data_IF_456445129422
#
_entry.id   IF_456445129422
#
_cell.length_a   1.000
_cell.length_b   1.000
_cell.length_c   1.000
_cell.angle_alpha   90.00
_cell.angle_beta   90.00
_cell.angle_gamma   90.00
#
_symmetry.space_group_name_H-M   'P 1'
#
loop_
_entity.id
_entity.type
_entity.pdbx_description
1 polymer ?
#
# COMPACT_ATOMS: atom_id res chain seq x y z
N UNK A 1 -4.68 4.32 36.46
CA UNK A 1 -5.11 4.76 34.47
C UNK A 1 -3.50 4.94 34.68
N UNK A 2 -2.26 4.55 34.25
CA UNK A 2 -1.19 5.43 34.09
C UNK A 2 -1.34 6.66 32.98
N UNK A 3 -0.38 7.59 33.32
CA UNK A 3 -0.27 8.33 32.21
C UNK A 3 -0.10 7.83 30.70
N UNK A 4 0.52 7.06 30.45
CA UNK A 4 1.27 6.27 29.31
C UNK A 4 -0.50 5.93 28.56
N UNK A 5 -1.35 5.40 29.63
CA UNK A 5 -2.72 4.64 28.86
C UNK A 5 -3.25 5.99 28.46
N UNK A 6 -3.49 6.79 28.83
CA UNK A 6 -4.24 7.96 29.02
C UNK A 6 -3.67 9.04 27.26
N UNK A 7 -2.36 8.55 27.04
CA UNK A 7 -1.86 8.94 25.53
C UNK A 7 -2.40 7.92 24.48
N UNK A 8 -2.13 6.66 24.98
CA UNK A 8 -2.87 5.83 23.93
C UNK A 8 -4.40 5.96 23.76
N UNK A 9 -4.84 6.16 24.82
CA UNK A 9 -6.24 6.25 24.51
C UNK A 9 -6.82 7.67 23.94
N UNK A 10 -5.93 8.42 24.21
CA UNK A 10 -5.89 9.86 23.61
C UNK A 10 -5.35 9.81 21.83
N UNK A 11 -4.38 8.77 21.63
CA UNK A 11 -4.10 8.28 20.22
C UNK A 11 -5.62 8.08 19.74
N UNK A 12 -6.78 6.61 20.20
CA UNK A 12 -7.44 6.45 19.61
C UNK A 12 -8.88 7.35 19.29
N UNK A 13 -8.93 8.20 20.08
CA UNK A 13 -9.73 9.17 20.61
C UNK A 13 -9.46 10.47 19.03
N UNK A 14 -8.09 10.66 18.86
CA UNK A 14 -7.72 11.31 17.58
C UNK A 14 -7.96 10.70 16.46
N UNK A 15 -7.86 9.67 16.16
CA UNK A 15 -8.17 8.13 15.28
C UNK A 15 -9.87 8.11 14.77
N UNK A 16 -10.58 8.38 16.12
CA UNK A 16 -12.11 8.46 15.56
C UNK A 16 -12.50 9.64 15.20
N UNK A 17 -11.59 10.80 15.89
CA UNK A 17 -12.36 12.20 15.39
C UNK A 17 -12.63 12.57 14.00
N UNK A 18 -11.45 12.32 13.37
CA UNK A 18 -11.16 12.29 12.01
C UNK A 18 -10.27 13.48 11.67
N UNK A 19 -9.90 13.72 12.76
CA UNK A 19 -8.87 15.12 13.08
C UNK A 19 -8.36 15.22 12.02
N UNK A 20 -8.30 16.39 11.05
CA UNK A 20 -7.83 16.60 9.84
C UNK A 20 -6.49 16.64 10.15
N UNK A 21 -5.55 15.44 9.15
CA UNK A 21 -3.97 15.13 9.48
C UNK A 21 -3.48 17.03 10.30
N UNK A 22 -3.69 17.31 11.50
CA UNK A 22 -3.67 18.22 11.73
C UNK A 22 -1.64 18.21 12.29
N UNK A 23 -1.37 18.28 11.46
CA UNK A 23 0.77 18.27 11.46
C UNK A 23 0.86 18.54 12.90
N UNK A 24 0.45 19.62 13.33
CA UNK A 24 0.69 20.03 14.92
C UNK A 24 0.39 19.16 16.25
N UNK A 25 -0.93 18.67 16.23
CA UNK A 25 -1.35 18.01 16.79
C UNK A 25 -1.14 16.27 16.76
N UNK A 26 -0.46 15.64 15.68
CA UNK A 26 -0.37 14.25 15.49
C UNK A 26 1.40 14.32 15.98
N UNK A 27 2.24 15.49 15.17
CA UNK A 27 3.52 15.22 15.61
C UNK A 27 3.65 15.61 17.32
N UNK A 28 2.92 16.25 18.08
CA UNK A 28 2.95 16.69 19.76
C UNK A 28 2.57 15.15 20.19
N UNK A 29 1.78 14.94 19.70
CA UNK A 29 1.12 13.22 20.33
C UNK A 29 2.08 12.05 20.25
N UNK A 30 2.50 12.04 19.01
CA UNK A 30 3.67 11.19 18.17
C UNK A 30 4.97 11.66 19.16
N UNK A 31 5.61 12.35 19.73
CA UNK A 31 6.09 13.04 20.08
C UNK A 31 6.69 12.63 21.42
N UNK A 32 5.55 12.91 21.89
CA UNK A 32 5.00 12.46 23.60
C UNK A 32 5.42 11.05 23.72
N UNK A 33 4.66 9.90 23.29
CA UNK A 33 5.06 8.46 22.67
C UNK A 33 6.35 8.07 22.29
N UNK A 34 6.98 9.01 21.56
CA UNK A 34 8.54 8.17 21.78
C UNK A 34 9.70 9.01 21.97
N UNK A 35 9.04 9.74 23.41
CA UNK A 35 9.88 10.52 24.52
C UNK A 35 9.96 9.33 25.77
N UNK A 36 9.03 8.68 25.18
CA UNK A 36 8.48 7.74 26.78
C UNK A 36 8.52 5.72 25.96
N UNK A 37 8.90 6.16 24.65
CA UNK A 37 9.13 4.30 24.05
C UNK A 37 9.68 3.59 24.61
N UNK A 38 11.06 3.63 25.90
CA UNK A 38 11.14 2.99 26.41
C UNK A 38 10.66 1.97 27.66
N UNK A 39 9.27 2.63 28.26
CA UNK A 39 7.91 2.50 28.67
C UNK A 39 6.77 1.49 28.14
N UNK A 40 7.27 1.42 26.93
CA UNK A 40 5.81 0.93 25.93
C UNK A 40 5.97 -0.92 26.13
N UNK A 41 4.91 -1.32 27.12
CA UNK A 41 4.53 -2.66 27.34
C UNK A 41 4.84 -3.03 25.51
N UNK A 42 5.08 -4.26 25.36
CA UNK A 42 4.90 -5.38 24.21
C UNK A 42 3.41 -5.68 23.94
N UNK A 43 2.77 -5.90 24.91
CA UNK A 43 1.09 -5.65 24.60
C UNK A 43 0.24 -4.50 24.04
N UNK A 44 0.77 -3.33 24.20
CA UNK A 44 0.23 -2.27 23.52
C UNK A 44 0.78 -1.50 22.39
N UNK A 45 2.12 -2.81 21.79
CA UNK A 45 2.39 -2.25 20.20
C UNK A 45 2.11 -2.43 19.20
N UNK A 46 0.77 -3.75 18.84
CA UNK A 46 -0.43 -3.66 18.16
C UNK A 46 -1.40 -2.42 18.09
N UNK A 47 -1.83 -1.98 19.30
CA UNK A 47 -2.53 -0.36 19.40
C UNK A 47 -1.68 0.78 18.99
N UNK A 48 -0.69 0.79 19.19
CA UNK A 48 0.20 1.78 18.88
C UNK A 48 0.31 1.95 17.36
N UNK A 49 0.80 0.51 16.96
CA UNK A 49 0.97 0.67 15.45
C UNK A 49 -0.21 0.79 14.80
N UNK A 50 -1.38 0.43 14.83
CA UNK A 50 -2.85 0.67 14.26
C UNK A 50 -3.10 1.62 14.34
N UNK A 51 -3.08 2.66 15.24
CA UNK A 51 -2.99 4.19 15.22
C UNK A 51 -2.44 4.82 14.38
N UNK A 52 -1.01 4.58 14.15
CA UNK A 52 0.34 5.04 13.00
C UNK A 52 -0.81 4.52 11.33
N UNK A 53 -0.97 3.38 11.21
CA UNK A 53 -1.57 2.78 9.76
C UNK A 53 -2.73 3.01 9.69
N UNK A 54 -3.67 3.11 10.28
CA UNK A 54 -5.02 3.71 10.50
C UNK A 54 -5.16 5.73 10.38
N UNK A 55 -4.03 5.95 10.46
CA UNK A 55 -4.04 7.37 10.09
C UNK A 55 -3.11 7.69 9.20
N UNK A 56 -2.06 6.61 8.48
CA UNK A 56 -1.33 6.49 7.27
C UNK A 56 -0.32 7.34 7.61
N UNK A 57 0.47 7.62 9.26
CA UNK A 57 1.61 8.36 9.81
C UNK A 57 3.14 7.41 9.31
N UNK A 58 2.70 6.52 9.12
CA UNK A 58 4.58 5.79 8.75
C UNK A 58 5.36 6.47 8.20
N UNK A 59 5.62 7.47 7.32
CA UNK A 59 5.98 8.42 6.72
C UNK A 59 6.36 9.62 7.73
N UNK A 60 5.64 9.65 8.80
CA UNK A 60 5.90 10.59 9.82
C UNK A 60 7.25 9.99 10.55
N UNK A 61 8.55 11.42 10.97
CA UNK A 61 9.82 10.86 11.62
C UNK A 61 9.72 10.23 12.38
N UNK A 62 8.77 10.59 13.83
CA UNK A 62 8.73 10.23 14.94
C UNK A 62 8.12 9.04 15.26
N UNK A 63 6.75 8.74 14.13
CA UNK A 63 6.14 7.55 13.74
C UNK A 63 7.46 6.51 13.07
N UNK A 64 8.12 6.53 12.25
CA UNK A 64 8.76 6.01 11.40
C UNK A 64 9.86 5.21 12.78
N UNK A 65 10.37 6.15 13.68
CA UNK A 65 11.17 6.23 14.85
C UNK A 65 11.12 4.80 15.43
N UNK A 66 9.44 5.19 16.10
CA UNK A 66 8.37 4.09 16.71
C UNK A 66 8.92 2.73 15.86
N UNK A 67 8.57 2.94 15.01
CA UNK A 67 8.17 1.39 14.35
C UNK A 67 9.54 0.73 14.21
N UNK A 68 10.82 1.72 13.97
CA UNK A 68 12.38 1.00 13.99
C UNK A 68 12.18 0.41 15.31
N UNK A 69 12.13 1.31 16.83
CA UNK A 69 12.41 0.60 17.86
C UNK A 69 11.30 -0.22 17.77
N UNK A 70 10.31 -0.52 17.82
CA UNK A 70 9.62 -1.50 17.59
C UNK A 70 9.61 -2.90 17.38
N UNK A 71 10.54 -3.13 16.43
CA UNK A 71 11.00 -4.23 15.68
C UNK A 71 11.64 -5.19 16.05
N UNK A 72 12.98 -4.45 17.06
CA UNK A 72 13.17 -6.16 17.75
C UNK A 72 12.42 -6.87 18.77
N UNK A 73 11.16 -5.66 19.17
CA UNK A 73 10.22 -6.46 20.27
C UNK A 73 9.18 -6.98 19.51
N UNK A 74 8.54 -7.05 17.86
CA UNK A 74 7.61 -7.49 17.63
C UNK A 74 7.59 -9.36 17.18
N UNK A 75 9.05 -9.64 17.06
CA UNK A 75 9.16 -11.16 16.89
C UNK A 75 8.37 -11.74 18.45
N UNK A 76 8.50 -11.10 19.95
CA UNK A 76 8.00 -11.42 21.30
C UNK A 76 6.63 -11.77 21.04
N UNK A 77 6.09 -10.62 20.35
CA UNK A 77 4.21 -10.90 20.87
C UNK A 77 4.19 -12.08 20.55
N UNK A 78 2.98 -12.50 21.24
CA UNK A 78 2.10 -13.76 21.32
C UNK A 78 0.32 -13.36 21.23
N UNK A 79 0.06 -14.24 19.91
CA UNK A 79 -1.23 -14.26 19.47
C UNK A 79 -1.85 -12.47 19.12
N UNK A 80 -1.76 -12.39 17.78
CA UNK A 80 -2.55 -11.83 17.07
C UNK A 80 -3.72 -12.20 15.94
N UNK A 81 -4.56 -11.15 16.42
CA UNK A 81 -5.66 -10.94 15.68
C UNK A 81 -5.22 -10.58 14.16
N UNK A 82 -5.95 -10.57 13.02
CA UNK A 82 -5.84 -10.45 11.55
C UNK A 82 -5.70 -9.19 11.37
N UNK A 83 -6.57 -7.83 12.28
CA UNK A 83 -6.02 -6.55 12.05
C UNK A 83 -4.94 -6.33 12.39
N UNK A 84 -4.12 -6.91 13.85
CA UNK A 84 -3.40 -6.28 14.40
C UNK A 84 -1.99 -6.92 13.26
N UNK A 85 -1.85 -8.22 13.11
CA UNK A 85 -1.24 -9.00 12.31
C UNK A 85 -0.87 -7.90 10.67
N UNK A 86 -2.05 -7.72 10.41
CA UNK A 86 -1.97 -7.07 8.96
C UNK A 86 -1.68 -5.44 9.05
N UNK A 87 -1.72 -4.79 10.11
CA UNK A 87 -1.50 -3.31 10.95
C UNK A 87 0.54 -3.29 10.96
N UNK A 88 0.29 -4.26 11.74
CA UNK A 88 2.58 -4.73 12.01
C UNK A 88 3.40 -4.88 10.34
N UNK A 89 2.55 -6.04 10.06
CA UNK A 89 3.41 -6.15 8.32
C UNK A 89 3.01 -5.33 7.43
N UNK A 90 2.41 -4.35 7.29
CA UNK A 90 2.27 -2.98 6.67
C UNK A 90 3.06 -2.34 6.70
N UNK A 91 2.99 -1.98 8.14
CA UNK A 91 3.81 -0.87 8.63
C UNK A 91 5.46 -1.12 9.20
N UNK A 92 5.73 -2.02 9.26
CA UNK A 92 7.57 -2.77 9.10
C UNK A 92 7.91 -2.94 8.00
N UNK A 93 6.70 -2.68 6.60
CA UNK A 93 7.46 -2.73 5.13
C UNK A 93 7.81 -1.70 4.65
N UNK A 94 6.91 -0.37 5.18
CA UNK A 94 6.66 0.82 5.41
C UNK A 94 8.24 1.17 5.98
N UNK A 95 8.73 0.95 6.40
CA UNK A 95 10.26 1.54 7.37
C UNK A 95 10.86 0.55 7.00
N UNK A 96 10.59 -0.36 5.78
CA UNK A 96 12.53 -1.52 5.33
C UNK A 96 12.65 -2.30 6.48
N UNK A 97 11.75 -2.89 7.42
CA UNK A 97 11.98 -3.90 8.11
C UNK A 97 11.36 -4.65 7.69
N UNK A 98 11.62 -5.66 6.36
CA UNK A 98 10.92 -6.26 5.88
C UNK A 98 11.23 -7.98 6.62
N UNK A 99 12.05 -7.87 7.04
CA UNK A 99 12.70 -9.33 7.60
C UNK A 99 11.53 -9.54 8.77
N UNK A 100 10.96 -8.56 9.88
CA UNK A 100 10.26 -8.84 11.03
C UNK A 100 8.60 -9.01 10.61
N UNK A 101 8.84 -8.46 9.75
CA UNK A 101 7.18 -8.47 8.62
C UNK A 101 6.90 -9.91 8.54
N UNK A 102 8.49 -10.26 8.01
CA UNK A 102 8.04 -11.64 7.17
C UNK A 102 7.66 -12.60 8.28
N UNK A 103 8.88 -12.64 10.03
CA UNK A 103 9.15 -13.26 10.81
C UNK A 103 7.65 -13.84 11.88
N UNK A 104 6.48 -12.20 11.50
CA UNK A 104 6.00 -12.05 12.13
C UNK A 104 4.35 -12.57 11.20
N UNK A 105 4.82 -12.87 9.88
CA UNK A 105 3.52 -13.86 9.23
C UNK A 105 3.72 -15.16 9.32
N UNK A 106 5.04 -15.79 9.44
CA UNK A 106 5.22 -16.88 9.73
C UNK A 106 4.95 -17.54 10.97
N UNK A 107 5.01 -16.64 11.62
CA UNK A 107 4.31 -17.39 13.50
C UNK A 107 3.12 -17.19 13.54
N UNK A 108 2.40 -15.93 12.73
CA UNK A 108 1.00 -15.89 13.11
C UNK A 108 0.13 -16.14 11.96
N UNK A 109 -0.13 -16.24 10.66
CA UNK A 109 -0.68 -16.78 9.47
C UNK A 109 -1.61 -17.92 9.80
N UNK A 110 -1.04 -18.98 10.99
CA UNK A 110 -1.70 -19.92 10.52
C UNK A 110 -2.73 -20.15 11.66
N UNK A 111 -2.75 -18.95 12.34
CA UNK A 111 -3.72 -19.13 13.51
C UNK A 111 -5.42 -18.73 13.21
N UNK A 112 -6.12 -19.71 14.08
CA UNK A 112 -7.57 -20.10 14.24
C UNK A 112 -8.01 -18.25 13.67
N UNK A 113 -7.50 -17.44 14.21
CA UNK A 113 -8.06 -15.91 14.33
C UNK A 113 -8.22 -15.59 12.39
N UNK A 114 -7.12 -15.82 12.13
CA UNK A 114 -7.00 -15.63 10.34
C UNK A 114 -8.26 -15.81 10.24
N UNK A 115 -8.92 -17.56 10.14
CA UNK A 115 -9.55 -18.23 9.31
C UNK A 115 -11.22 -17.41 10.08
N UNK A 116 -11.60 -16.99 10.92
CA UNK A 116 -12.46 -16.60 11.72
C UNK A 116 -13.19 -15.31 11.86
N UNK A 117 -11.63 -14.08 11.37
CA UNK A 117 -11.61 -12.75 10.74
C UNK A 117 -12.41 -12.31 10.20
N UNK A 118 -12.96 -11.48 9.72
CA UNK A 118 -14.08 -10.81 9.03
C UNK A 118 -13.70 -10.75 7.65
N UNK A 119 -14.54 -10.12 6.43
CA UNK A 119 -13.59 -10.02 5.26
C UNK A 119 -12.60 -9.20 5.01
N UNK A 120 -12.66 -7.75 5.82
CA UNK A 120 -12.16 -7.02 5.37
C UNK A 120 -10.66 -6.75 6.68
N UNK A 121 -10.51 -7.54 7.62
CA UNK A 121 -9.49 -7.65 8.60
C UNK A 121 -8.88 -9.04 7.93
N UNK A 122 -9.18 -9.70 7.36
CA UNK A 122 -9.10 -11.04 6.92
C UNK A 122 -8.38 -10.18 5.00
N UNK A 123 -9.01 -9.61 4.37
CA UNK A 123 -8.10 -8.66 3.13
C UNK A 123 -7.43 -8.06 3.36
N UNK A 124 -7.29 -7.16 4.37
CA UNK A 124 -6.18 -6.76 4.54
C UNK A 124 -4.84 -7.55 5.29
N UNK A 125 -4.78 -8.62 5.86
CA UNK A 125 -4.15 -9.94 6.07
C UNK A 125 -3.41 -10.44 4.45
N UNK A 126 -4.32 -10.57 3.66
CA UNK A 126 -3.98 -11.07 2.25
C UNK A 126 -2.79 -10.25 1.74
N UNK A 127 -3.50 -8.48 1.84
CA UNK A 127 -2.67 -7.64 1.08
C UNK A 127 -1.52 -7.57 1.89
N UNK A 128 -1.05 -7.28 3.09
CA UNK A 128 0.17 -7.36 3.49
C UNK A 128 0.74 -8.93 3.57
N UNK A 129 0.76 -9.59 3.06
CA UNK A 129 1.32 -10.56 2.82
C UNK A 129 1.86 -10.47 1.84
N UNK A 130 0.59 -10.06 0.43
CA UNK A 130 0.98 -9.66 -1.04
C UNK A 130 2.16 -8.24 -0.80
N UNK A 131 1.99 -7.48 -0.40
CA UNK A 131 3.43 -6.56 0.15
C UNK A 131 4.81 -7.21 0.41
N UNK A 132 4.20 -8.17 1.36
CA UNK A 132 5.95 -8.55 2.21
C UNK A 132 6.40 -9.74 1.04
N UNK A 133 5.66 -10.55 0.30
CA UNK A 133 5.75 -11.72 -0.93
C UNK A 133 6.65 -10.30 -1.79
N UNK A 134 6.02 -9.11 -2.44
CA UNK A 134 6.92 -8.56 -3.29
C UNK A 134 8.06 -7.43 -3.02
N UNK A 135 8.04 -7.26 -1.57
CA UNK A 135 9.41 -6.63 -1.43
C UNK A 135 10.58 -7.66 -1.19
N UNK A 136 10.27 -8.85 -0.75
CA UNK A 136 11.23 -10.16 -0.90
C UNK A 136 11.41 -10.38 -1.96
N UNK A 137 10.65 -10.77 -3.47
CA UNK A 137 11.05 -10.49 -4.62
C UNK A 137 12.28 -9.89 -5.22
N UNK A 138 11.46 -8.36 -4.95
CA UNK A 138 12.24 -7.08 -5.53
C UNK A 138 13.65 -6.55 -4.56
N UNK A 139 13.83 -7.61 -3.57
CA UNK A 139 15.40 -7.55 -3.24
C UNK A 139 16.25 -8.70 -3.58
N UNK A 140 15.19 -9.79 -4.03
CA UNK A 140 15.94 -10.93 -5.07
C UNK A 140 15.82 -11.13 -6.30
N UNK A 141 16.37 -10.36 -6.86
CA UNK A 141 17.01 -10.21 -8.11
C UNK A 141 18.16 -9.53 -8.75
N UNK A 142 18.76 -10.16 -9.92
CA UNK A 142 19.31 -11.30 -9.89
C UNK A 142 20.71 -11.35 -10.06
N UNK A 143 21.39 -11.45 -9.21
CA UNK A 143 23.01 -11.79 -9.16
C UNK A 143 23.15 -13.05 -8.61
N UNK A 144 23.36 -14.34 -9.48
CA UNK A 144 23.65 -15.61 -8.66
C UNK A 144 22.98 -16.30 -8.10
N UNK A 145 21.96 -17.59 -8.60
CA UNK A 145 21.49 -18.21 -8.12
C UNK A 145 19.79 -18.33 -7.82
N UNK A 146 19.45 -19.32 -8.23
CA UNK A 146 17.84 -20.24 -7.65
C UNK A 146 17.67 -19.79 -6.64
N UNK A 147 18.07 -18.89 -5.61
CA UNK A 147 17.90 -18.89 -4.09
C UNK A 147 16.32 -18.94 -4.02
N UNK A 148 15.69 -20.20 -3.80
CA UNK A 148 14.20 -19.97 -3.89
C UNK A 148 14.03 -19.05 -2.92
N UNK A 149 12.65 -18.21 -2.68
CA UNK A 149 12.13 -17.80 -1.29
C UNK A 149 11.94 -19.27 -0.37
N UNK A 150 12.66 -19.05 0.85
CA UNK A 150 12.40 -20.52 2.08
C UNK A 150 11.39 -21.26 1.66
N UNK A 151 11.63 -22.42 1.28
CA UNK A 151 9.88 -23.11 1.29
C UNK A 151 8.79 -23.10 2.17
N UNK A 152 9.45 -22.96 3.61
CA UNK A 152 8.28 -22.49 4.55
C UNK A 152 7.48 -21.24 4.37
N UNK A 153 8.25 -19.72 3.35
CA UNK A 153 7.49 -19.14 3.16
C UNK A 153 6.48 -19.20 1.71
N UNK A 154 6.92 -19.82 0.82
CA UNK A 154 6.30 -20.47 0.05
C UNK A 154 5.08 -21.37 0.22
N UNK A 155 5.42 -22.23 1.71
CA UNK A 155 4.01 -22.72 2.15
C UNK A 155 3.13 -22.11 2.77
N UNK A 156 3.60 -20.89 3.67
CA UNK A 156 2.62 -19.79 3.98
C UNK A 156 2.18 -19.25 3.06
N UNK A 157 2.57 -18.36 1.83
CA UNK A 157 1.85 -17.79 0.78
C UNK A 157 0.95 -19.26 0.48
N UNK A 158 0.88 -20.19 -0.13
CA UNK A 158 -0.02 -20.99 -0.98
C UNK A 158 -1.28 -21.55 0.52
N UNK A 159 -1.10 -21.64 1.64
CA UNK A 159 -2.31 -21.37 2.29
C UNK A 159 -2.59 -20.32 2.73
N UNK A 160 -2.40 -19.31 2.28
CA UNK A 160 -2.81 -17.55 2.07
C UNK A 160 -3.58 -18.11 0.56
N UNK A 161 -3.31 -18.39 -0.40
CA UNK A 161 -4.02 -18.17 -1.39
C UNK A 161 -5.63 -19.83 -1.08
N UNK A 162 -4.76 -20.56 -0.89
CA UNK A 162 -5.70 -21.74 -1.01
C UNK A 162 -7.09 -21.43 0.26
N UNK A 163 -6.71 -20.68 1.73
CA UNK A 163 -7.70 -20.08 2.32
C UNK A 163 -8.55 -18.84 1.36
N UNK A 164 -7.66 -18.10 0.97
CA UNK A 164 -8.84 -16.96 0.04
C UNK A 164 -9.44 -17.49 -0.98
N UNK A 165 -8.80 -18.57 -1.68
CA UNK A 165 -9.81 -18.70 -2.71
C UNK A 165 -11.09 -19.81 -2.35
N UNK A 166 -11.08 -20.49 -1.34
CA UNK A 166 -12.16 -21.12 -0.51
C UNK A 166 -12.96 -20.21 0.19
N UNK A 167 -12.26 -19.11 0.74
CA UNK A 167 -13.68 -17.83 1.23
C UNK A 167 -14.10 -17.67 -0.05
N UNK A 168 -13.49 -17.32 -1.29
CA UNK A 168 -14.64 -16.45 -2.67
C UNK A 168 -15.46 -17.19 -3.05
N UNK A 169 -14.82 -18.46 -3.07
CA UNK A 169 -15.84 -19.83 -3.86
C UNK A 169 -17.26 -19.65 -2.50
N UNK A 170 -17.19 -19.82 -1.18
CA UNK A 170 -18.25 -19.63 -0.43
C UNK A 170 -18.88 -18.47 -0.57
N UNK A 171 -18.30 -17.12 -0.47
CA UNK A 171 -19.08 -16.13 -1.47
C UNK A 171 -19.82 -15.84 -2.29
N UNK A 172 -19.38 -16.76 -3.29
CA UNK A 172 -20.47 -16.63 -4.78
C UNK A 172 -21.11 -17.84 -4.52
N UNK A 173 -21.06 -18.66 -3.62
CA UNK A 173 -21.91 -20.12 -3.55
C UNK A 173 -23.07 -19.00 -2.52
N UNK A 174 -23.17 -18.57 -1.65
CA UNK A 174 -24.11 -18.16 -0.80
C UNK A 174 -24.83 -17.36 -1.40
N UNK A 175 -24.62 -15.97 -2.11
CA UNK A 175 -25.72 -15.67 -2.94
C UNK A 175 -25.01 -14.41 -4.37
N UNK A 176 -25.44 -14.95 -5.53
CA UNK A 176 -24.79 -14.44 -6.69
C UNK A 176 -25.53 -12.69 -6.71
N UNK A 177 -26.37 -12.13 -5.70
CA UNK A 177 -26.45 -10.86 -6.16
C UNK A 177 -25.13 -10.44 -5.17
N UNK A 178 -24.13 -10.85 -4.54
CA UNK A 178 -23.27 -10.25 -4.30
C UNK A 178 -22.17 -9.60 -4.80
N UNK A 179 -22.38 -9.68 -6.42
CA UNK A 179 -21.98 -9.10 -7.28
C UNK A 179 -21.13 -7.51 -7.34
N UNK A 180 -21.71 -6.90 -6.19
CA UNK A 180 -21.18 -5.35 -6.05
C UNK A 180 -20.79 -5.36 -4.48
N UNK A 181 -19.65 -6.81 -4.26
CA UNK A 181 -19.00 -6.77 -2.91
C UNK A 181 -17.82 -6.18 -3.23
N UNK A 182 -17.10 -4.98 -2.99
CA UNK A 182 -15.98 -4.56 -3.19
C UNK A 182 -14.64 -4.85 -2.68
N UNK A 183 -15.24 -5.37 -1.12
CA UNK A 183 -14.15 -6.85 -0.46
C UNK A 183 -14.11 -7.81 -1.19
N UNK A 184 -15.11 -8.70 -1.42
CA UNK A 184 -14.78 -9.72 -2.52
C UNK A 184 -13.80 -9.32 -3.57
N UNK A 185 -14.77 -8.40 -4.69
CA UNK A 185 -13.28 -7.71 -5.37
C UNK A 185 -12.07 -7.41 -5.04
N UNK A 186 -11.71 -6.35 -3.85
CA UNK A 186 -10.46 -6.72 -3.31
C UNK A 186 -10.13 -8.02 -3.27
N UNK A 187 -10.49 -9.01 -2.07
CA UNK A 187 -10.11 -10.16 -2.08
C UNK A 187 -9.17 -11.32 -3.24
N UNK A 188 -10.27 -11.10 -4.05
CA UNK A 188 -10.09 -11.51 -5.96
C UNK A 188 -8.71 -10.85 -6.38
N UNK A 189 -8.43 -9.74 -6.32
CA UNK A 189 -7.31 -8.67 -6.67
C UNK A 189 -6.20 -9.29 -6.09
N UNK A 190 -6.00 -8.89 -4.48
CA UNK A 190 -5.08 -9.75 -4.03
C UNK A 190 -4.71 -11.43 -4.30
N UNK A 191 -5.60 -11.91 -3.97
CA UNK A 191 -5.42 -13.55 -4.44
C UNK A 191 -4.38 -13.60 -6.02
N UNK A 192 -5.34 -12.96 -7.36
CA UNK A 192 -4.38 -12.91 -8.26
C UNK A 192 -2.84 -12.23 -7.75
N UNK A 193 -2.73 -10.91 -7.52
CA UNK A 193 -1.27 -10.41 -7.47
C UNK A 193 -0.56 -11.66 -6.51
N UNK A 194 -1.01 -12.42 -5.48
CA UNK A 194 0.05 -12.99 -4.87
C UNK A 194 0.08 -14.43 -5.90
N UNK A 195 -0.74 -14.71 -6.63
CA UNK A 195 -0.75 -15.83 -7.23
C UNK A 195 0.57 -15.25 -8.59
N UNK A 196 0.51 -14.60 -8.78
CA UNK A 196 1.49 -14.06 -9.87
C UNK A 196 2.80 -13.81 -8.88
N UNK A 197 3.28 -13.37 -7.95
CA UNK A 197 4.17 -13.00 -7.15
C UNK A 197 5.13 -14.30 -7.24
N UNK A 198 3.80 -16.02 -6.76
CA UNK A 198 4.38 -17.54 -6.45
C UNK A 198 4.34 -18.02 -8.21
N UNK A 199 3.93 -17.24 -9.32
CA UNK A 199 4.07 -17.62 -10.63
C UNK A 199 3.30 -19.10 -10.68
N UNK A 200 2.10 -18.69 -9.62
CA UNK A 200 0.90 -20.03 -9.94
C UNK A 200 -0.11 -20.05 -10.27
N UNK A 201 -0.60 -20.77 -11.40
CA UNK A 201 -1.98 -20.91 -12.31
C UNK A 201 -2.69 -21.10 -11.54
N UNK A 202 -3.60 -20.08 -11.42
CA UNK A 202 -5.26 -20.19 -10.81
C UNK A 202 -6.22 -20.05 -11.74
N UNK A 203 -7.45 -20.72 -11.73
CA UNK A 203 -8.66 -20.32 -12.38
C UNK A 203 -9.65 -19.96 -11.43
N UNK A 204 -10.52 -18.85 -11.60
CA UNK A 204 -11.50 -18.61 -10.61
C UNK A 204 -12.55 -18.58 -11.44
N UNK A 205 -13.81 -18.39 -10.79
CA UNK A 205 -15.47 -19.55 -11.21
C UNK A 205 -15.67 -17.92 -12.22
N UNK A 206 -16.70 -18.68 -12.75
CA UNK A 206 -17.62 -17.80 -13.56
C UNK A 206 -18.34 -16.68 -12.91
N UNK A 207 -17.78 -15.68 -13.80
CA UNK A 207 -18.77 -14.48 -13.32
C UNK A 207 -17.89 -13.33 -12.41
N UNK A 208 -16.53 -14.17 -12.32
CA UNK A 208 -15.01 -12.83 -11.11
C UNK A 208 -15.05 -11.78 -11.91
N UNK A 209 -14.79 -11.33 -13.25
CA UNK A 209 -14.69 -10.50 -13.59
C UNK A 209 -15.96 -9.05 -13.27
N UNK A 210 -16.98 -9.62 -12.87
CA UNK A 210 -17.96 -8.57 -12.29
C UNK A 210 -17.41 -7.82 -11.07
N UNK A 211 -16.35 -8.42 -10.21
CA UNK A 211 -15.89 -8.76 -9.02
C UNK A 211 -14.60 -7.51 -9.18
N UNK A 212 -14.86 -7.37 -10.13
CA UNK A 212 -12.82 -6.80 -10.30
C UNK A 212 -13.67 -5.45 -10.91
N UNK A 213 -14.65 -4.90 -10.89
CA UNK A 213 -15.10 -3.67 -11.31
C UNK A 213 -15.31 -3.20 -10.11
N UNK A 214 -15.86 -3.52 -9.21
CA UNK A 214 -16.58 -3.12 -7.54
C UNK A 214 -15.14 -2.84 -6.78
N UNK A 215 -13.72 -3.49 -7.14
CA UNK A 215 -12.54 -3.52 -6.49
C UNK A 215 -12.30 -1.99 -6.35
N UNK A 216 -11.02 -2.14 -4.93
CA UNK A 216 -11.03 -0.54 -4.84
C UNK A 216 -9.58 -0.56 -6.13
N UNK A 217 -9.83 1.58 -6.02
CA UNK A 217 -8.42 1.79 -7.10
C UNK A 217 -6.84 1.21 -7.10
N UNK A 218 -6.64 1.29 -5.77
CA UNK A 218 -5.49 0.07 -5.21
C UNK A 218 -5.08 -1.35 -6.02
N UNK A 219 -6.36 -2.18 -5.87
CA UNK A 219 -6.19 -3.33 -6.03
C UNK A 219 -5.94 -4.05 -7.63
N UNK A 220 -7.03 -2.79 -7.97
CA UNK A 220 -6.64 -2.95 -9.59
C UNK A 220 -5.67 -2.24 -10.20
N UNK A 221 -4.86 -1.03 -9.60
CA UNK A 221 -3.72 -0.42 -9.57
C UNK A 221 -2.25 -1.79 -10.06
N UNK A 222 -2.22 -2.09 -9.34
CA UNK A 222 -1.86 -3.53 -8.47
C UNK A 222 -1.77 -4.70 -9.88
N UNK A 223 -2.87 -4.97 -10.24
CA UNK A 223 -3.69 -6.05 -11.05
C UNK A 223 -3.33 -5.85 -12.35
N UNK A 224 -3.62 -4.52 -13.03
CA UNK A 224 -3.83 -3.81 -14.06
C UNK A 224 -3.33 -4.52 -15.35
N UNK A 225 -1.99 -4.84 -15.28
CA UNK A 225 -1.25 -5.43 -16.21
C UNK A 225 -2.19 -7.03 -16.32
N UNK A 226 -2.49 -7.75 -15.88
CA UNK A 226 -3.51 -8.84 -16.06
C UNK A 226 -4.63 -8.67 -16.38
N UNK A 227 -5.68 -7.10 -15.91
CA UNK A 227 -6.92 -6.88 -16.75
C UNK A 227 -7.12 -6.73 -17.84
N UNK A 228 -8.01 -7.29 -18.54
CA UNK A 228 -8.70 -7.04 -20.05
C UNK A 228 -8.59 -5.61 -20.27
N UNK A 229 -7.98 -5.29 -21.29
CA UNK A 229 -8.52 -4.06 -22.05
C UNK A 229 -9.49 -3.03 -21.73
N UNK A 230 -10.70 -3.68 -21.58
CA UNK A 230 -11.97 -3.20 -20.98
C UNK A 230 -12.57 -2.53 -19.74
N UNK A 231 -11.53 -3.37 -18.84
CA UNK A 231 -11.37 -2.88 -17.17
C UNK A 231 -9.81 -2.01 -16.59
N UNK A 232 -9.44 -1.79 -17.83
CA UNK A 232 -8.21 -0.58 -18.09
C UNK A 232 -8.66 0.92 -18.27
N UNK A 233 -9.73 0.86 -18.83
CA UNK A 233 -10.84 1.73 -18.97
C UNK A 233 -11.36 2.61 -17.90
N UNK A 234 -11.87 1.20 -17.72
CA UNK A 234 -12.82 1.60 -16.12
C UNK A 234 -12.27 2.20 -14.90
N UNK A 235 -10.48 1.54 -14.79
CA UNK A 235 -9.22 1.67 -14.07
C UNK A 235 -9.22 3.58 -14.18
N UNK A 236 -9.17 3.98 -15.24
CA UNK A 236 -8.75 5.35 -16.06
C UNK A 236 -10.10 6.37 -15.45
N UNK A 237 -11.41 5.89 -15.42
CA UNK A 237 -12.50 6.47 -15.11
C UNK A 237 -12.39 6.64 -13.72
N UNK A 238 -12.03 5.48 -12.86
CA UNK A 238 -12.18 5.78 -11.33
C UNK A 238 -10.77 6.57 -10.72
N UNK A 239 -9.57 6.27 -11.48
CA UNK A 239 -8.33 7.43 -11.41
C UNK A 239 -8.88 9.09 -11.38
N UNK A 240 -9.73 8.95 -12.76
CA UNK A 240 -10.26 10.30 -13.02
C UNK A 240 -11.05 11.10 -11.71
N UNK A 241 -12.45 10.09 -11.72
CA UNK A 241 -12.96 10.76 -10.38
C UNK A 241 -12.32 10.80 -9.30
N UNK A 242 -11.36 9.95 -8.60
CA UNK A 242 -10.89 9.91 -7.17
C UNK A 242 -10.50 11.02 -6.47
N UNK A 243 -10.49 11.43 -4.94
CA UNK A 243 -10.12 12.27 -4.42
C UNK A 243 -8.55 12.42 -4.55
N UNK A 244 -7.86 13.51 -3.58
CA UNK A 244 -6.91 13.76 -3.19
C UNK A 244 -6.49 12.62 -2.10
N UNK A 245 -7.12 12.19 -1.46
CA UNK A 245 -6.92 11.22 -0.39
C UNK A 245 -6.47 9.78 -0.81
N UNK A 246 -8.02 9.75 -1.69
CA UNK A 246 -7.71 7.98 -2.28
C UNK A 246 -6.52 7.80 -3.46
N UNK A 247 -5.59 8.82 -4.33
CA UNK A 247 -4.63 8.98 -4.94
C UNK A 247 -3.35 8.96 -4.34
N UNK A 248 -3.69 9.64 -2.83
CA UNK A 248 -2.16 9.59 -2.35
C UNK A 248 -2.39 8.08 -1.42
N UNK A 249 -2.86 7.83 -1.22
CA UNK A 249 -3.29 6.27 -0.54
C UNK A 249 -2.45 5.55 -1.52
N UNK A 250 -3.02 5.23 -2.65
CA UNK A 250 -2.41 4.26 -3.76
C UNK A 250 -0.87 4.75 -3.87
N UNK A 251 -0.66 5.98 -4.27
CA UNK A 251 0.76 6.28 -4.44
C UNK A 251 1.38 6.28 -3.40
N UNK A 252 0.92 5.85 -2.26
CA UNK A 252 1.80 5.71 -0.83
C UNK A 252 2.01 3.95 -0.76
N UNK A 253 1.00 3.31 -1.68
CA UNK A 253 1.10 1.56 -1.58
C UNK A 253 1.75 1.39 -2.55
N UNK A 254 2.15 2.27 -3.64
CA UNK A 254 3.04 1.72 -4.64
C UNK A 254 4.56 2.21 -4.23
N UNK A 255 4.44 3.17 -3.54
CA UNK A 255 6.29 3.52 -3.02
C UNK A 255 6.35 2.44 -1.92
N UNK A 256 5.44 2.22 -1.17
CA UNK A 256 5.86 1.37 -0.03
C UNK A 256 6.30 -0.64 -0.91
N UNK A 257 5.67 -0.56 -1.81
CA UNK A 257 5.51 -2.10 -2.38
C UNK A 257 7.30 -1.94 -3.21
N UNK A 258 7.91 -0.15 -3.91
CA UNK A 258 9.00 -0.42 -4.24
C UNK A 258 8.83 -0.63 -6.23
N UNK A 259 7.82 -0.70 -6.49
CA UNK A 259 7.11 -1.85 -7.48
C UNK A 259 7.47 -0.98 -8.85
N UNK A 260 8.63 -1.88 -9.52
CA UNK A 260 9.01 -1.72 -11.23
C UNK A 260 7.50 -1.00 -12.13
N UNK A 261 6.66 -1.35 -11.77
CA UNK A 261 5.18 -1.00 -12.24
C UNK A 261 5.00 0.47 -12.08
N UNK A 262 4.92 1.23 -13.45
CA UNK A 262 4.59 2.67 -13.64
C UNK A 262 3.74 3.09 -14.18
N UNK A 263 3.24 1.97 -14.79
CA UNK A 263 2.07 2.41 -15.93
C UNK A 263 1.09 3.50 -15.68
N UNK A 264 0.41 3.38 -14.59
CA UNK A 264 -0.51 4.14 -13.72
C UNK A 264 -0.10 5.71 -13.26
N UNK A 265 1.29 6.03 -13.39
CA UNK A 265 2.76 7.19 -12.39
C UNK A 265 1.48 8.54 -12.76
N UNK A 266 1.87 8.40 -14.54
CA UNK A 266 1.27 9.97 -14.96
C UNK A 266 -0.22 9.98 -14.54
N UNK A 267 -0.84 9.35 -14.76
CA UNK A 267 -2.76 9.61 -14.56
C UNK A 267 -2.60 9.67 -12.89
N UNK A 268 -1.91 8.79 -12.12
CA UNK A 268 -2.38 9.50 -10.68
C UNK A 268 -1.42 10.59 -10.29
N UNK A 269 -0.73 11.25 -10.77
CA UNK A 269 0.29 12.59 -10.59
C UNK A 269 -0.87 13.65 -10.96
N UNK A 270 -1.18 13.14 -12.21
CA UNK A 270 -2.18 14.49 -12.89
C UNK A 270 -3.58 14.49 -11.78
N UNK A 271 -3.91 13.32 -11.48
CA UNK A 271 -5.40 13.61 -10.79
C UNK A 271 -4.38 14.15 -9.24
N UNK A 272 -3.49 13.92 -8.77
CA UNK A 272 -2.82 14.62 -7.44
C UNK A 272 -2.82 15.64 -7.61
N UNK A 273 -2.54 16.48 -8.68
CA UNK A 273 -1.98 17.89 -9.19
C UNK A 273 -3.57 18.47 -8.90
N UNK A 274 -4.72 17.87 -9.74
CA UNK A 274 -5.61 18.56 -9.89
C UNK A 274 -6.19 18.87 -9.26
N UNK A 275 -5.68 17.81 -8.05
CA UNK A 275 -6.98 17.79 -6.47
C UNK A 275 -6.09 18.10 -5.27
N UNK A 276 -5.47 18.84 -6.01
CA UNK A 276 -4.15 19.34 -4.63
C UNK A 276 -5.00 20.74 -3.95
N UNK A 277 -5.84 21.76 -4.34
CA UNK A 277 -6.34 22.08 -3.10
C UNK A 277 -6.87 21.73 -2.17
N UNK A 278 -6.90 20.41 -2.13
CA UNK A 278 -8.05 19.46 -0.82
C UNK A 278 -6.82 19.11 0.20
N UNK A 279 -5.60 19.60 -0.27
CA UNK A 279 -4.86 18.76 0.58
C UNK A 279 -4.41 19.65 2.11
N UNK A 280 -3.94 18.32 2.85
CA UNK A 280 -2.96 19.13 4.23
C UNK A 280 -1.69 19.48 3.51
N UNK A 281 -1.19 20.16 4.95
CA UNK A 281 0.13 20.27 4.76
C UNK A 281 1.02 19.12 5.04
N UNK A 282 0.71 18.16 6.17
CA UNK A 282 0.87 16.70 5.89
C UNK A 282 0.97 15.82 4.53
N UNK A 283 -0.16 16.23 3.52
CA UNK A 283 -0.54 15.21 2.86
C UNK A 283 0.78 16.02 1.70
N UNK A 284 0.96 16.94 1.69
CA UNK A 284 1.61 17.95 0.57
C UNK A 284 3.09 17.23 1.00
N UNK A 285 3.51 17.55 2.34
CA UNK A 285 5.12 16.97 2.29
C UNK A 285 5.29 15.59 1.89
N UNK A 286 4.23 14.44 2.21
CA UNK A 286 4.26 13.37 1.67
C UNK A 286 4.19 12.84 0.32
N UNK A 287 3.37 13.62 -0.37
CA UNK A 287 3.16 13.88 -2.18
C UNK A 287 4.15 14.09 -2.43
N UNK A 288 5.27 14.75 -2.19
CA UNK A 288 6.55 15.45 -2.87
C UNK A 288 7.50 15.01 -2.10
N UNK A 289 7.44 13.96 -1.15
CA UNK A 289 8.34 12.63 -0.52
C UNK A 289 8.43 11.14 -1.46
N UNK A 290 7.12 11.24 -1.98
CA UNK A 290 6.73 9.97 -2.69
C UNK A 290 7.09 10.22 -4.40
N UNK A 291 6.92 11.79 -5.01
CA UNK A 291 7.21 12.02 -6.10
C UNK A 291 8.81 12.11 -6.10
N UNK A 292 9.78 12.72 -5.00
CA UNK A 292 11.40 12.65 -5.48
C UNK A 292 11.68 11.26 -4.98
N UNK A 293 10.87 9.95 -4.74
CA UNK A 293 11.58 9.00 -5.08
C UNK A 293 11.11 8.30 -6.32
N UNK A 294 10.02 8.88 -6.80
CA UNK A 294 10.18 7.95 -8.41
C UNK A 294 10.53 8.32 -9.38
N UNK A 295 11.18 9.99 -9.11
CA UNK A 295 12.07 10.92 -9.60
C UNK A 295 13.51 10.21 -9.88
N UNK A 296 13.78 9.66 -8.61
CA UNK A 296 15.12 9.26 -8.68
C UNK A 296 15.43 7.52 -8.94
N UNK A 297 14.16 6.91 -8.34
CA UNK A 297 13.95 5.28 -9.38
C UNK A 297 14.15 5.25 -10.70
N UNK A 298 13.24 6.45 -11.10
CA UNK A 298 13.52 6.55 -12.72
C UNK A 298 14.57 6.83 -13.18
N UNK A 299 15.64 7.75 -12.60
CA UNK A 299 16.80 8.20 -12.95
C UNK A 299 17.81 6.82 -13.01
N UNK A 300 17.66 6.26 -12.10
CA UNK A 300 18.51 5.00 -11.76
C UNK A 300 18.55 3.93 -12.65
N UNK A 301 17.03 4.01 -13.32
CA UNK A 301 16.30 2.86 -14.15
C UNK A 301 17.08 3.27 -15.76
N UNK A 302 17.04 4.26 -16.09
CA UNK A 302 17.58 5.04 -17.20
C UNK A 302 18.88 4.67 -17.50
N UNK A 303 19.92 5.03 -16.15
CA UNK A 303 20.93 5.14 -16.26
C UNK A 303 21.86 3.67 -16.08
N UNK A 304 20.90 2.54 -15.48
CA UNK A 304 21.38 1.81 -15.81
C UNK A 304 21.22 0.22 -17.05
N UNK A 305 20.68 1.50 -18.27
CA UNK A 305 20.99 1.03 -19.65
C UNK A 305 20.38 -0.65 -20.07
N UNK A 306 19.97 -1.31 -19.38
CA UNK A 306 19.85 -2.78 -19.78
C UNK A 306 18.18 -3.22 -20.28
N UNK A 307 17.48 -2.08 -20.26
CA UNK A 307 16.44 -2.08 -20.77
C UNK A 307 15.84 -2.05 -21.97
N UNK A 308 14.90 -2.51 -22.98
CA UNK A 308 14.79 -2.60 -24.52
C UNK A 308 14.22 -0.58 -24.76
N UNK A 309 14.84 -0.16 -25.99
CA UNK A 309 15.05 1.14 -26.12
C UNK A 309 13.23 1.80 -25.95
N UNK A 310 12.15 1.14 -26.23
CA UNK A 310 11.20 1.69 -26.09
C UNK A 310 10.53 1.68 -24.42
N UNK A 311 11.22 1.02 -23.95
CA UNK A 311 11.07 0.73 -21.93
C UNK A 311 11.72 2.24 -21.47
N UNK A 312 12.83 2.28 -21.83
CA UNK A 312 13.55 3.25 -21.12
C UNK A 312 13.41 4.91 -22.18
N UNK A 313 12.72 5.01 -23.48
CA UNK A 313 11.99 6.09 -23.50
C UNK A 313 10.79 6.37 -22.83
N UNK A 314 9.85 5.19 -22.26
CA UNK A 314 8.41 5.89 -21.79
C UNK A 314 9.03 6.14 -20.66
N UNK A 315 10.04 5.46 -20.06
CA UNK A 315 10.82 6.38 -18.61
C UNK A 315 11.17 7.16 -18.77
N UNK A 316 11.83 7.80 -19.74
CA UNK A 316 12.28 8.74 -19.95
C UNK A 316 11.32 10.10 -19.86
N UNK A 317 10.29 9.83 -20.86
CA UNK A 317 9.21 10.79 -21.01
C UNK A 317 8.26 10.78 -19.68
N UNK A 318 8.45 9.63 -18.69
CA UNK A 318 7.44 9.55 -17.56
C UNK A 318 8.47 10.29 -16.00
N UNK A 319 9.71 10.53 -16.47
CA UNK A 319 10.57 11.37 -15.73
C UNK A 319 10.54 12.76 -15.73
N UNK A 320 10.21 13.01 -17.35
CA UNK A 320 10.73 14.69 -17.59
C UNK A 320 9.15 15.14 -17.24
N UNK A 321 7.93 14.34 -16.96
CA UNK A 321 6.55 14.71 -16.67
C UNK A 321 6.69 14.96 -15.30
N UNK A 322 7.12 13.91 -14.40
CA UNK A 322 7.78 14.06 -12.95
C UNK A 322 8.36 15.07 -12.39
N UNK A 323 9.74 15.21 -13.31
CA UNK A 323 10.43 17.12 -13.17
C UNK A 323 9.63 17.97 -13.20
N UNK A 324 8.85 17.87 -14.01
CA UNK A 324 7.84 18.86 -14.13
C UNK A 324 7.18 19.41 -13.18
N UNK A 325 5.82 18.37 -12.30
CA UNK A 325 5.15 18.65 -11.51
C UNK A 325 6.32 19.37 -10.27
N UNK A 326 7.61 18.60 -10.08
CA UNK A 326 8.85 18.79 -8.85
C UNK A 326 8.67 20.38 -9.06
N UNK A 327 9.22 20.93 -10.55
CA UNK A 327 9.90 22.48 -10.74
C UNK A 327 8.62 23.19 -10.38
N UNK A 328 7.35 22.91 -10.72
CA UNK A 328 5.84 23.59 -10.98
C UNK A 328 5.72 24.05 -9.72
N UNK A 329 6.01 23.00 -8.69
CA UNK A 329 5.61 23.64 -7.59
C UNK A 329 4.17 23.25 -6.65
N UNK A 330 3.25 22.74 -7.45
CA UNK A 330 2.00 22.38 -7.45
C UNK A 330 1.57 21.64 -6.55
N UNK A 331 2.43 20.53 -6.17
CA UNK A 331 2.08 19.81 -4.90
C UNK A 331 2.93 20.53 -3.79
N UNK A 332 3.17 21.37 -3.43
CA UNK A 332 3.96 22.47 -2.50
C UNK A 332 3.38 23.51 -2.08
N UNK A 333 2.55 24.06 -3.21
CA UNK A 333 1.63 25.23 -2.97
C UNK A 333 1.01 25.56 -1.95
N UNK A 334 0.16 26.49 -1.17
CA UNK A 334 -0.23 26.63 -0.04
C UNK A 334 -1.65 27.29 -0.58
N UNK A 335 -1.52 27.75 -1.62
CA UNK A 335 -2.94 28.16 -2.51
C UNK A 335 -3.57 27.07 -2.97
N UNK A 336 -5.19 27.37 -3.41
CA UNK A 336 -5.78 26.73 -4.45
C UNK A 336 -5.45 27.67 -5.93
N UNK A 337 -4.32 26.98 -6.33
CA UNK A 337 -4.83 27.47 -7.27
C UNK A 337 -5.70 26.75 -8.47
N UNK A 338 -6.47 27.94 -8.87
CA UNK A 338 -7.68 27.60 -9.68
C UNK A 338 -7.35 27.44 -10.59
N UNK A 339 -6.29 27.49 -10.90
CA UNK A 339 -5.70 26.85 -12.50
C UNK A 339 -5.50 25.54 -12.31
N UNK A 340 -6.63 25.06 -13.07
CA UNK A 340 -6.44 23.03 -12.92
C UNK A 340 -4.82 23.27 -13.57
N UNK A 341 -3.90 22.00 -13.09
CA UNK A 341 -2.97 21.67 -13.74
C UNK A 341 -3.01 20.86 -15.07
N UNK A 342 -3.25 21.87 -15.99
CA UNK A 342 -3.79 20.91 -17.63
C UNK A 342 -1.95 21.06 -18.01
N UNK A 343 -0.90 19.95 -17.25
CA UNK A 343 0.14 19.67 -18.37
C UNK A 343 -0.58 19.26 -19.26
N UNK A 344 -0.19 19.83 -20.76
CA UNK A 344 -1.14 19.34 -21.68
C UNK A 344 -0.01 17.58 -21.60
N UNK A 345 -1.15 17.10 -21.95
CA UNK A 345 -1.06 15.08 -22.13
C UNK A 345 -0.51 15.41 -23.41
N UNK A 346 1.27 15.45 -23.58
CA UNK A 346 1.94 15.04 -24.90
C UNK A 346 1.01 13.83 -25.07
N UNK A 347 -0.12 13.83 -25.69
CA UNK A 347 -0.98 12.72 -26.78
C UNK A 347 0.71 12.25 -27.92
N UNK A 348 0.70 10.79 -27.77
CA UNK A 348 1.74 10.48 -28.28
C UNK A 348 1.12 10.82 -29.73
N UNK A 349 2.15 11.87 -30.22
CA UNK A 349 2.13 11.53 -32.26
C UNK A 349 2.98 10.25 -32.37
N UNK A 350 1.70 9.38 -32.76
CA UNK A 350 1.96 8.14 -33.83
C UNK A 350 0.35 8.21 -34.50
N UNK A 351 0.85 9.01 -36.00
CA UNK A 351 1.58 9.10 -36.59
C UNK A 351 1.99 7.95 -37.33
#
# INVERSE_FOLDING_TARGET
MTAFEALVRSLGELSKRKVKRSAHVWSACLGEIYNRRDCIAESQLPTIVRCIVDNQLEQHPKSRALLEHFTPLAPQLNSLEARDLAALCYAFCAVDQDSTAQTLLRRHWTSEAFVAADLADFNAAVRSVGLTAHRQRALNTPRESDEMVSSELVETYDKVVNTALRRLHGLHAASPATNECSEAGNLLLETVFLCHILNRSVSFFSGSNRWIDVASLDARIRTSHFLQAEHNEVLKQQIAAASYREILAVLRHVFYMRSPRRTHLQELFNRLCATAGASTRMCRTESTAILDYFIRTLRTDIDAASAPAAAVNSSKSLLAYLVGIRRAGVLSGGHVSSHRWNYPVMLSRHG
#
